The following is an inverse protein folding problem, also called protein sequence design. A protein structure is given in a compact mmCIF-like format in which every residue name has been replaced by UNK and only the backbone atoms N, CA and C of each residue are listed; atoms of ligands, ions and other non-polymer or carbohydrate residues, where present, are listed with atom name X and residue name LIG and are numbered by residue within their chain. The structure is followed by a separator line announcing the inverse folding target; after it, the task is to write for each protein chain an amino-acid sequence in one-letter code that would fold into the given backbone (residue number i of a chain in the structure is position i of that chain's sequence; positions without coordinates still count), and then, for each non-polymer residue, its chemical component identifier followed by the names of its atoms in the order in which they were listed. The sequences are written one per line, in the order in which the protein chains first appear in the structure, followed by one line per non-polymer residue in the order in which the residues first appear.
data_IF_706849825754
#
_entry.id   IF_706849825754
#
_cell.length_a   1.000
_cell.length_b   1.000
_cell.length_c   1.000
_cell.angle_alpha   90.00
_cell.angle_beta   90.00
_cell.angle_gamma   90.00
#
_symmetry.space_group_name_H-M   'P 1'
#
loop_
_entity.id
_entity.type
_entity.pdbx_description
1 polymer ?
#
# COMPACT_ATOMS: atom_id res chain seq x y z
N UNK A 1 33.00 6.62 27.10
CA UNK A 1 32.54 5.64 26.17
C UNK A 1 31.55 6.67 25.33
N UNK A 2 31.81 6.68 24.24
CA UNK A 2 30.79 7.41 23.13
C UNK A 2 29.64 6.45 22.80
N UNK A 3 28.81 7.17 22.49
CA UNK A 3 27.45 5.61 21.81
C UNK A 3 27.61 4.83 20.68
N UNK A 4 28.67 5.39 19.99
CA UNK A 4 29.40 4.57 19.14
C UNK A 4 30.63 3.76 19.90
N UNK A 5 31.35 3.76 20.64
CA UNK A 5 32.09 2.69 21.23
C UNK A 5 31.37 1.55 22.08
N UNK A 6 30.23 1.92 22.67
CA UNK A 6 29.22 1.40 23.38
C UNK A 6 28.63 0.00 22.40
N UNK A 7 28.38 0.68 21.09
CA UNK A 7 27.49 -0.22 20.09
C UNK A 7 28.81 -0.79 19.30
N UNK A 8 30.20 -0.56 18.94
CA UNK A 8 30.96 -1.46 18.45
C UNK A 8 31.15 -2.36 19.86
N UNK A 9 31.26 -2.59 21.27
CA UNK A 9 31.59 -3.37 22.47
C UNK A 9 30.67 -4.35 22.00
N UNK A 10 29.24 -3.80 21.55
CA UNK A 10 27.96 -4.92 21.69
C UNK A 10 28.44 -6.24 20.37
N UNK A 11 28.56 -4.91 19.47
CA UNK A 11 28.66 -6.23 18.09
C UNK A 11 30.13 -7.04 18.55
N UNK A 12 30.67 -6.67 19.20
CA UNK A 12 32.29 -7.54 19.48
C UNK A 12 31.81 -8.86 20.41
N UNK A 13 30.72 -8.79 21.46
CA UNK A 13 30.25 -9.78 22.40
C UNK A 13 28.96 -10.62 21.59
N UNK A 14 28.66 -10.26 20.42
CA UNK A 14 27.57 -11.03 19.59
C UNK A 14 28.55 -12.30 18.83
N UNK A 15 28.44 -13.60 19.62
CA UNK A 15 29.14 -14.68 18.86
C UNK A 15 28.26 -14.80 17.44
N UNK A 16 28.61 -14.47 16.40
CA UNK A 16 28.28 -14.72 15.25
C UNK A 16 28.67 -16.07 14.30
N UNK A 17 29.43 -17.32 15.17
CA UNK A 17 29.12 -18.24 14.81
C UNK A 17 28.00 -19.17 14.51
N UNK A 18 26.55 -18.89 15.01
CA UNK A 18 25.49 -19.26 14.96
C UNK A 18 24.30 -18.97 13.71
N UNK A 19 25.31 -17.52 12.90
CA UNK A 19 24.96 -17.18 11.94
C UNK A 19 25.80 -18.06 10.58
N UNK A 20 27.04 -18.29 10.63
CA UNK A 20 27.47 -19.00 9.75
C UNK A 20 27.12 -20.47 9.58
N UNK A 21 26.18 -21.22 10.59
CA UNK A 21 26.02 -22.60 10.61
C UNK A 21 24.84 -23.16 9.77
N UNK A 22 23.68 -21.83 9.52
CA UNK A 22 22.90 -21.53 8.69
C UNK A 22 22.60 -21.46 7.33
N UNK A 23 24.03 -21.14 6.86
CA UNK A 23 23.82 -21.64 5.26
C UNK A 23 23.92 -22.61 4.83
N UNK A 24 23.90 -23.92 5.29
CA UNK A 24 24.26 -25.36 4.82
C UNK A 24 22.14 -25.90 4.54
N UNK A 25 21.29 -25.34 4.54
CA UNK A 25 20.11 -25.59 4.27
C UNK A 25 19.39 -24.74 3.59
N UNK A 26 19.79 -24.62 2.59
CA UNK A 26 18.86 -24.00 1.49
C UNK A 26 18.20 -24.63 1.03
N UNK A 27 16.69 -24.21 1.28
CA UNK A 27 15.43 -25.15 1.22
C UNK A 27 14.08 -24.12 2.28
N UNK A 28 14.36 -23.86 3.61
CA UNK A 28 13.69 -22.74 4.25
C UNK A 28 14.21 -21.72 4.59
N UNK A 29 13.90 -20.26 4.46
CA UNK A 29 14.29 -18.88 5.70
C UNK A 29 13.14 -19.28 6.63
N UNK A 30 12.92 -20.28 7.10
CA UNK A 30 12.10 -20.18 8.56
C UNK A 30 12.99 -18.67 10.07
N UNK A 31 12.56 -17.84 9.57
CA UNK A 31 12.53 -17.06 10.60
C UNK A 31 12.58 -15.74 9.87
N UNK A 32 11.51 -15.04 9.02
CA UNK A 32 11.79 -13.61 8.90
C UNK A 32 11.12 -13.12 9.75
N UNK A 33 11.58 -12.24 10.80
CA UNK A 33 10.99 -11.70 11.85
C UNK A 33 10.05 -10.31 11.45
N UNK A 34 8.35 -10.73 11.68
CA UNK A 34 7.50 -10.42 11.41
C UNK A 34 7.33 -8.59 11.65
N UNK A 35 7.50 -7.96 10.49
CA UNK A 35 7.93 -6.66 10.81
C UNK A 35 6.48 -6.00 10.37
N UNK A 36 4.92 -6.48 10.74
CA UNK A 36 3.97 -5.90 10.61
C UNK A 36 2.88 -7.11 11.33
N UNK A 37 1.90 -6.17 11.53
CA UNK A 37 0.16 -7.55 12.19
C UNK A 37 -0.33 -7.62 10.84
N UNK A 38 -1.20 -8.89 11.57
CA UNK A 38 -2.07 -10.01 10.16
C UNK A 38 -3.15 -9.09 10.64
N UNK A 39 -3.63 -9.02 9.21
CA UNK A 39 -5.07 -9.03 8.80
C UNK A 39 -6.41 -9.70 9.41
N UNK A 40 -6.78 -8.86 10.37
CA UNK A 40 -8.35 -9.92 11.13
C UNK A 40 -9.16 -9.52 10.20
N UNK A 41 -10.63 -10.54 10.56
CA UNK A 41 -11.30 -10.39 10.35
C UNK A 41 -12.49 -9.16 10.46
N UNK A 42 -12.11 -8.13 11.65
CA UNK A 42 -13.19 -7.53 12.10
C UNK A 42 -12.29 -6.10 11.58
N UNK A 43 -11.24 -6.32 10.70
CA UNK A 43 -10.56 -5.02 10.30
C UNK A 43 -11.41 -4.19 9.13
N UNK A 44 -12.22 -3.85 9.80
CA UNK A 44 -13.27 -3.55 8.67
C UNK A 44 -13.24 -1.85 8.46
N UNK A 45 -13.56 -1.09 7.29
CA UNK A 45 -13.84 0.47 7.26
C UNK A 45 -14.56 0.92 8.17
N UNK A 46 -15.86 -0.08 8.66
CA UNK A 46 -16.64 0.44 9.82
C UNK A 46 -16.47 0.70 10.76
N UNK A 47 -15.83 -0.26 10.91
CA UNK A 47 -14.87 -0.03 12.60
C UNK A 47 -13.81 0.72 12.72
N UNK A 48 -13.14 1.37 11.41
CA UNK A 48 -11.55 1.79 11.83
C UNK A 48 -11.77 3.08 11.15
N UNK A 49 -12.70 3.28 10.04
CA UNK A 49 -12.35 4.30 9.05
C UNK A 49 -12.92 5.83 10.02
N UNK A 50 -11.88 6.58 9.90
CA UNK A 50 -12.51 8.28 9.97
C UNK A 50 -13.11 9.01 9.01
N UNK A 51 -12.56 8.34 7.89
CA UNK A 51 -13.83 9.51 6.21
C UNK A 51 -12.21 10.35 6.31
N UNK A 52 -11.01 10.70 6.95
CA UNK A 52 -9.71 10.94 6.45
C UNK A 52 -8.87 10.58 5.90
N UNK A 53 -8.16 11.74 4.66
CA UNK A 53 -7.18 11.69 3.79
C UNK A 53 -5.74 12.50 5.08
N UNK A 54 -4.87 12.39 4.68
CA UNK A 54 -3.71 12.44 5.18
C UNK A 54 -3.05 13.72 4.67
N UNK A 55 -2.95 13.35 2.97
CA UNK A 55 -2.57 14.41 1.77
C UNK A 55 -3.23 13.87 0.46
N UNK A 56 -3.37 15.21 -0.04
CA UNK A 56 -3.20 15.12 -1.71
C UNK A 56 -2.59 15.55 -2.58
N UNK A 57 -1.92 14.80 -3.36
CA UNK A 57 -0.84 15.09 -4.22
C UNK A 57 -1.22 14.97 -6.27
N UNK A 58 -1.29 16.09 -6.68
CA UNK A 58 -1.79 16.15 -8.01
C UNK A 58 -0.29 16.31 -8.91
N UNK A 59 -0.50 15.47 -9.53
CA UNK A 59 0.48 15.75 -11.16
C UNK A 59 2.13 15.63 -10.58
N UNK A 60 2.24 13.91 -9.52
CA UNK A 60 3.52 13.29 -9.33
C UNK A 60 3.79 11.65 -10.30
N UNK A 61 4.97 11.51 -9.93
CA UNK A 61 5.47 10.36 -10.76
C UNK A 61 5.76 8.92 -10.31
N UNK A 62 5.62 9.37 -8.65
CA UNK A 62 6.37 8.43 -7.10
C UNK A 62 5.34 7.31 -7.29
N UNK A 63 3.82 7.33 -7.48
CA UNK A 63 2.94 6.29 -7.20
C UNK A 63 2.17 5.59 -8.10
N UNK A 64 2.93 5.63 -9.36
CA UNK A 64 2.25 4.45 -9.78
C UNK A 64 3.00 5.07 -11.82
N UNK A 65 2.75 4.28 -12.66
CA UNK A 65 2.73 4.99 -14.16
C UNK A 65 2.20 5.97 -14.93
N UNK A 66 2.65 7.10 -15.34
CA UNK A 66 2.20 8.27 -15.90
C UNK A 66 2.50 9.40 -14.96
N UNK A 67 1.58 10.35 -15.37
CA UNK A 67 1.44 11.84 -14.36
C UNK A 67 -0.05 11.45 -13.55
N UNK A 68 0.24 11.46 -12.59
CA UNK A 68 -0.98 10.86 -11.14
C UNK A 68 -1.44 11.83 -10.16
N UNK A 69 -2.35 12.02 -10.03
CA UNK A 69 -3.40 12.42 -9.18
C UNK A 69 -3.25 11.25 -7.84
N UNK A 70 -2.37 11.55 -6.54
CA UNK A 70 -2.30 10.36 -5.60
C UNK A 70 -3.18 11.05 -4.20
N UNK A 71 -4.01 10.34 -3.95
CA UNK A 71 -4.64 10.67 -2.40
C UNK A 71 -3.99 9.40 -1.24
N UNK A 72 -4.12 9.87 -0.36
CA UNK A 72 -3.36 9.35 0.62
C UNK A 72 -3.89 9.23 1.94
N UNK A 73 -4.90 7.63 2.08
CA UNK A 73 -6.00 7.91 3.09
C UNK A 73 -5.71 7.76 4.49
N UNK A 74 -6.04 7.85 5.59
CA UNK A 74 -5.30 8.04 6.92
C UNK A 74 -5.75 6.82 7.28
N UNK A 75 -4.76 6.16 8.69
CA UNK A 75 -5.14 4.96 9.05
C UNK A 75 -4.92 3.68 8.46
N UNK A 76 -3.64 2.95 9.31
CA UNK A 76 -3.35 1.24 9.09
C UNK A 76 -2.84 0.49 10.31
N UNK A 77 -3.72 -0.13 10.09
CA UNK A 77 -3.46 -1.21 11.35
C UNK A 77 -2.23 -2.11 10.79
N UNK A 78 -1.97 -2.60 9.90
CA UNK A 78 -0.33 -3.59 9.22
C UNK A 78 0.72 -2.67 10.11
N UNK A 79 1.31 -1.49 10.58
CA UNK A 79 1.92 -0.57 11.24
C UNK A 79 3.60 -1.31 10.80
N UNK A 80 3.43 -1.64 9.45
CA UNK A 80 5.07 -1.89 9.30
C UNK A 80 5.91 -1.51 10.07
N UNK A 81 6.89 -2.24 10.44
CA UNK A 81 8.26 -1.19 10.96
C UNK A 81 8.99 -0.43 10.01
N UNK A 82 9.68 0.57 9.96
CA UNK A 82 10.16 1.66 9.14
C UNK A 82 8.98 1.99 7.71
N UNK A 83 7.98 2.05 7.88
CA UNK A 83 7.32 2.22 6.89
C UNK A 83 7.33 3.36 6.23
N UNK A 84 7.12 3.70 4.98
CA UNK A 84 7.41 5.24 4.33
C UNK A 84 6.42 5.93 4.80
N UNK A 85 5.10 5.79 5.13
CA UNK A 85 4.18 6.39 5.66
C UNK A 85 3.33 6.09 7.12
N UNK A 86 4.83 6.08 7.76
CA UNK A 86 4.39 6.01 9.08
C UNK A 86 3.85 7.21 10.00
N UNK A 87 3.37 8.37 9.36
CA UNK A 87 3.24 9.49 10.04
C UNK A 87 1.65 9.10 10.06
N UNK A 88 1.09 8.87 9.25
CA UNK A 88 -0.65 8.45 8.34
C UNK A 88 -0.91 7.02 8.91
N UNK A 89 -0.64 6.20 9.88
CA UNK A 89 -0.61 5.39 10.37
C UNK A 89 -1.66 5.44 11.19
N UNK A 90 -2.42 6.41 11.95
CA UNK A 90 -3.17 7.07 12.61
C UNK A 90 -4.71 7.74 11.86
N UNK A 91 -5.58 7.06 12.05
CA UNK A 91 -6.44 7.15 11.50
C UNK A 91 -7.14 8.81 11.69
N UNK A 92 -7.01 9.33 13.00
CA UNK A 92 -7.15 10.61 12.76
C UNK A 92 -6.28 11.83 12.29
N UNK A 93 -5.74 11.90 11.53
CA UNK A 93 -4.06 12.06 10.95
C UNK A 93 -5.15 12.53 9.77
N UNK A 94 -4.55 14.11 9.24
CA UNK A 94 -5.44 14.65 8.09
C UNK A 94 -6.40 15.39 8.50
N UNK A 95 -7.22 16.09 7.18
CA UNK A 95 -8.57 16.42 7.26
C UNK A 95 -9.82 15.21 6.65
N UNK A 96 -10.63 15.76 7.09
CA UNK A 96 -12.09 14.88 6.73
C UNK A 96 -11.90 15.12 5.11
N UNK A 97 -12.21 13.73 4.59
CA UNK A 97 -12.99 13.60 2.91
C UNK A 97 -14.36 14.51 3.14
N UNK A 98 -14.11 15.71 1.83
CA UNK A 98 -15.07 16.13 1.45
C UNK A 98 -15.19 16.20 0.25
N UNK A 99 -17.11 16.92 -0.27
CA UNK A 99 -17.14 17.13 -1.94
C UNK A 99 -16.15 18.22 -2.34
N UNK A 100 -15.00 18.90 -1.56
CA UNK A 100 -15.02 19.88 -2.37
C UNK A 100 -13.49 19.30 -2.58
N UNK A 101 -12.68 18.32 -2.19
CA UNK A 101 -11.56 17.79 -2.15
C UNK A 101 -12.04 16.94 -3.11
N UNK A 102 -13.07 15.57 -3.21
CA UNK A 102 -13.38 15.23 -4.10
C UNK A 102 -13.41 15.84 -5.95
N UNK A 103 -14.30 16.84 -5.57
CA UNK A 103 -14.32 17.95 -7.19
C UNK A 103 -13.12 18.59 -7.63
N UNK A 104 -11.65 18.68 -6.38
CA UNK A 104 -10.36 18.98 -6.84
C UNK A 104 -9.65 17.94 -7.42
N UNK A 105 -10.16 16.36 -6.92
CA UNK A 105 -9.66 15.37 -7.32
C UNK A 105 -9.98 15.28 -8.78
N UNK A 106 -11.02 15.42 -8.73
CA UNK A 106 -11.67 15.36 -10.45
C UNK A 106 -11.43 16.02 -11.43
N UNK A 107 -11.14 17.32 -11.12
CA UNK A 107 -10.71 18.49 -12.28
C UNK A 107 -9.26 18.14 -12.28
N UNK A 108 -8.20 17.92 -11.62
CA UNK A 108 -6.90 17.60 -12.00
C UNK A 108 -7.09 16.19 -12.67
N UNK A 109 -7.83 15.09 -12.61
CA UNK A 109 -7.91 14.06 -13.32
C UNK A 109 -8.14 14.55 -14.58
N UNK A 110 -8.60 15.64 -14.81
CA UNK A 110 -9.58 15.97 -16.16
C UNK A 110 -8.44 16.67 -17.21
N UNK A 111 -6.99 16.91 -16.88
CA UNK A 111 -5.98 17.14 -17.45
C UNK A 111 -5.39 15.94 -18.72
N UNK A 112 -5.40 16.01 -19.95
CA UNK A 112 -5.10 15.54 -20.82
C UNK A 112 -3.80 14.28 -20.72
N UNK A 113 -2.92 15.34 -19.84
CA UNK A 113 -1.57 14.95 -19.68
C UNK A 113 -1.42 13.63 -17.99
N UNK A 114 -2.89 13.56 -17.19
CA UNK A 114 -2.62 13.04 -16.27
C UNK A 114 -3.19 11.27 -16.79
N UNK A 115 -2.58 10.76 -16.33
CA UNK A 115 -2.79 9.25 -16.58
C UNK A 115 -3.87 8.65 -16.03
N UNK A 116 -4.06 9.36 -14.75
CA UNK A 116 -5.46 8.71 -13.61
C UNK A 116 -5.24 8.65 -11.98
N UNK A 117 -5.79 8.04 -11.40
CA UNK A 117 -5.90 8.17 -9.44
C UNK A 117 -5.32 6.87 -9.11
N UNK A 118 -4.52 7.64 -8.08
CA UNK A 118 -3.54 6.64 -7.50
C UNK A 118 -4.20 6.42 -5.93
N UNK A 119 -4.72 5.93 -5.30
CA UNK A 119 -5.56 5.22 -3.85
C UNK A 119 -4.60 4.90 -3.27
N UNK A 120 -3.49 5.65 -2.18
CA UNK A 120 -2.72 4.88 -1.36
C UNK A 120 -2.67 5.49 0.28
N UNK A 121 -1.99 5.41 0.82
CA UNK A 121 -1.44 6.42 2.02
C UNK A 121 -1.25 4.93 3.50
N UNK A 122 -2.32 5.54 4.68
CA UNK A 122 -2.59 4.36 5.14
C UNK A 122 -2.96 2.82 4.88
N UNK A 123 -4.14 2.87 4.94
CA UNK A 123 -4.25 1.06 4.45
C UNK A 123 -5.95 1.60 3.54
N UNK A 124 -5.56 1.95 2.38
CA UNK A 124 -6.96 2.42 1.55
C UNK A 124 -8.40 1.37 1.54
N UNK A 125 -7.71 -0.13 2.25
CA UNK A 125 -8.87 -0.87 2.46
C UNK A 125 -9.26 -0.75 3.95
N UNK A 126 -9.30 -0.03 4.77
CA UNK A 126 -10.06 0.30 5.56
C UNK A 126 -10.39 1.22 6.16
N UNK A 127 -10.18 2.06 4.33
CA UNK A 127 -11.02 3.32 4.58
C UNK A 127 -12.18 3.11 2.84
N UNK A 128 -12.41 2.25 2.31
CA UNK A 128 -13.60 1.81 1.60
C UNK A 128 -14.46 2.74 1.23
N UNK A 129 -15.10 3.58 2.32
CA UNK A 129 -16.56 4.16 1.94
C UNK A 129 -15.64 5.85 1.13
N UNK A 130 -14.35 6.33 1.61
CA UNK A 130 -13.70 6.85 0.89
C UNK A 130 -13.67 6.71 -0.50
N UNK A 131 -12.64 4.99 -0.53
CA UNK A 131 -12.42 5.18 -2.01
C UNK A 131 -13.25 4.78 -2.96
N UNK A 132 -14.42 3.61 -2.30
CA UNK A 132 -14.98 3.20 -3.51
C UNK A 132 -16.17 4.40 -4.44
N UNK A 133 -16.55 6.01 -2.82
CA UNK A 133 -16.61 6.96 -3.42
C UNK A 133 -15.90 7.81 -4.20
N UNK A 134 -15.09 7.79 -4.65
CA UNK A 134 -13.92 8.31 -5.55
C UNK A 134 -13.63 7.40 -6.54
N UNK A 135 -13.62 6.69 -6.36
CA UNK A 135 -13.17 5.85 -7.43
C UNK A 135 -14.50 5.36 -8.56
N UNK A 136 -15.73 5.13 -7.68
CA UNK A 136 -16.81 5.25 -8.98
C UNK A 136 -17.13 6.74 -9.53
N UNK A 137 -16.62 7.86 -8.74
CA UNK A 137 -16.99 9.17 -9.28
C UNK A 137 -15.94 9.26 -10.47
N UNK A 138 -14.84 8.57 -10.74
CA UNK A 138 -13.31 8.37 -11.81
C UNK A 138 -14.31 7.44 -12.88
N UNK A 139 -15.04 6.78 -12.42
CA UNK A 139 -15.68 5.75 -13.18
C UNK A 139 -16.77 6.45 -14.31
N UNK A 140 -17.42 6.95 -13.58
CA UNK A 140 -18.73 8.08 -13.75
C UNK A 140 -18.15 9.41 -14.82
N UNK A 141 -17.09 9.68 -14.55
CA UNK A 141 -16.63 11.12 -15.19
C UNK A 141 -15.40 10.19 -16.43
N UNK A 142 -14.64 9.53 -16.24
CA UNK A 142 -13.86 8.90 -16.89
C UNK A 142 -13.70 7.87 -17.73
N UNK A 143 -14.52 6.95 -17.53
CA UNK A 143 -14.64 5.51 -17.40
C UNK A 143 -13.62 4.63 -17.22
N UNK A 144 -12.37 4.13 -18.68
CA UNK A 144 -12.05 3.42 -17.79
C UNK A 144 -10.23 4.16 -19.06
N UNK A 145 -10.80 5.40 -19.14
CA UNK A 145 -9.29 6.63 -20.06
C UNK A 145 -8.84 6.73 -18.82
N UNK A 146 -9.18 6.96 -17.40
CA UNK A 146 -7.93 7.14 -16.52
C UNK A 146 -8.20 5.58 -15.71
N UNK A 147 -6.79 5.45 -15.77
CA UNK A 147 -6.70 4.01 -14.39
C UNK A 147 -6.65 4.54 -13.12
N UNK A 148 -7.12 3.58 -12.40
CA UNK A 148 -6.89 3.69 -11.00
C UNK A 148 -6.03 2.55 -10.50
N UNK A 149 -4.89 2.63 -9.68
CA UNK A 149 -3.75 2.70 -9.07
C UNK A 149 -4.32 2.04 -7.56
N UNK A 150 -4.31 1.20 -6.96
CA UNK A 150 -4.58 1.38 -5.24
C UNK A 150 -3.11 0.21 -4.70
N UNK A 151 -2.72 0.76 -3.49
CA UNK A 151 -1.39 0.12 -2.19
C UNK A 151 -2.68 -0.24 -1.34
N UNK A 152 -2.03 -1.74 -0.78
CA UNK A 152 -2.63 -2.43 0.07
C UNK A 152 -1.63 -3.00 0.95
N UNK A 153 -1.83 -3.52 2.22
CA UNK A 153 -0.86 -4.52 2.99
C UNK A 153 -1.66 -5.69 3.24
N UNK A 154 -2.68 -5.78 2.80
CA UNK A 154 -3.27 -6.54 1.84
C UNK A 154 -2.69 -7.45 0.67
N UNK A 155 -2.70 -8.94 0.66
CA UNK A 155 -2.88 -9.74 -0.45
C UNK A 155 -4.05 -9.61 -1.32
N UNK A 156 -3.57 -9.76 -2.63
CA UNK A 156 -4.84 -10.12 -3.76
C UNK A 156 -6.09 -11.16 -3.03
N UNK A 157 -5.49 -12.32 -2.76
CA UNK A 157 -6.20 -13.60 -2.29
C UNK A 157 -6.89 -13.22 -1.19
N UNK A 158 -6.21 -12.75 -0.18
CA UNK A 158 -7.02 -11.90 1.06
C UNK A 158 -8.36 -10.69 0.58
N UNK A 159 -7.81 -9.96 -0.41
CA UNK A 159 -9.02 -8.92 -0.59
C UNK A 159 -10.10 -9.98 -1.16
N UNK A 160 -9.75 -10.41 -2.40
CA UNK A 160 -10.52 -11.66 -2.86
C UNK A 160 -11.53 -12.49 -2.02
N UNK A 161 -10.96 -12.53 -0.57
CA UNK A 161 -11.85 -13.56 0.30
C UNK A 161 -12.36 -12.19 1.55
N UNK A 162 -11.90 -11.22 1.07
CA UNK A 162 -12.25 -10.15 2.10
C UNK A 162 -14.60 -9.58 2.05
N UNK A 163 -14.49 -8.50 3.00
CA UNK A 163 -15.43 -8.41 3.43
C UNK A 163 -16.23 -7.52 1.80
N UNK A 164 -17.76 -7.51 0.84
CA UNK A 164 -17.82 -6.90 -0.15
C UNK A 164 -17.72 -5.68 -0.30
N UNK A 165 -16.81 -4.73 0.55
CA UNK A 165 -16.49 -3.19 -0.19
C UNK A 165 -15.19 -3.83 -0.22
N UNK A 166 -14.21 -4.05 0.53
CA UNK A 166 -13.14 -4.55 -0.38
C UNK A 166 -12.97 -5.31 -1.79
N UNK A 167 -14.31 -6.07 -1.98
CA UNK A 167 -14.26 -6.48 -3.12
C UNK A 167 -14.70 -5.52 -3.77
N UNK A 168 -15.69 -4.75 -3.69
CA UNK A 168 -16.32 -3.58 -4.72
C UNK A 168 -14.96 -2.36 -4.85
N UNK A 169 -14.20 -2.75 -3.76
CA UNK A 169 -12.93 -1.20 -4.03
C UNK A 169 -12.39 -2.15 -5.18
N UNK A 170 -11.83 -2.97 -4.46
CA UNK A 170 -11.01 -3.93 -6.09
C UNK A 170 -11.66 -3.80 -7.61
N UNK A 171 -12.71 -4.39 -7.43
CA UNK A 171 -13.73 -4.40 -9.05
C UNK A 171 -13.55 -2.70 -9.77
N UNK A 172 -13.62 -1.47 -8.86
CA UNK A 172 -13.29 -0.31 -9.30
C UNK A 172 -11.84 -0.38 -9.58
N UNK A 173 -11.00 -1.29 -9.25
CA UNK A 173 -9.33 -0.66 -9.58
C UNK A 173 -9.12 -1.37 -11.24
N UNK A 174 -7.50 -1.16 -11.91
CA UNK A 174 -7.47 -1.88 -12.69
C UNK A 174 -5.75 -2.10 -11.92
N UNK A 175 -5.27 -1.43 -11.31
CA UNK A 175 -3.71 -1.89 -10.51
C UNK A 175 -4.03 -2.55 -9.59
N UNK A 176 -3.05 -3.32 -8.89
CA UNK A 176 -3.24 -3.19 -7.45
C UNK A 176 -1.53 -3.54 -6.72
N UNK A 177 -1.02 -2.77 -6.27
CA UNK A 177 0.25 -3.08 -5.57
C UNK A 177 0.13 -3.72 -4.05
N UNK A 178 0.46 -4.76 -3.61
CA UNK A 178 -0.25 -5.59 -2.86
C UNK A 178 0.42 -6.29 -1.68
N UNK A 179 0.66 -6.63 -0.42
CA UNK A 179 1.41 -7.20 0.63
C UNK A 179 1.64 -5.89 1.25
N UNK A 180 2.05 -6.34 2.55
CA UNK A 180 2.58 -5.16 3.35
C UNK A 180 4.70 -5.03 3.20
N UNK A 181 4.55 -3.50 3.58
CA UNK A 181 6.40 -3.53 3.27
C UNK A 181 6.96 -4.02 4.38
N UNK A 182 8.01 -5.52 4.11
CA UNK A 182 9.00 -5.75 4.81
C UNK A 182 10.24 -5.11 4.76
N UNK A 183 10.65 -4.60 5.68
CA UNK A 183 11.99 -3.82 5.81
C UNK A 183 13.75 -4.94 5.12
N UNK A 184 13.13 -6.00 5.63
CA UNK A 184 14.53 -7.17 5.69
C UNK A 184 14.23 -7.20 3.99
N UNK A 185 13.38 -7.08 2.77
CA UNK A 185 13.15 -7.44 1.65
C UNK A 185 12.76 -5.86 0.92
N UNK A 186 13.13 -4.87 1.84
CA UNK A 186 13.87 -3.30 1.12
C UNK A 186 14.95 -3.09 0.20
N UNK A 187 14.11 -2.86 -0.78
CA UNK A 187 14.87 -2.16 -2.24
C UNK A 187 14.48 -1.19 -2.79
N UNK A 188 15.53 -0.63 -3.08
CA UNK A 188 14.87 0.62 -3.56
C UNK A 188 15.07 0.89 -5.09
N UNK A 189 15.75 0.20 -5.71
CA UNK A 189 15.31 0.41 -6.65
C UNK A 189 14.10 -0.31 -7.56
N UNK A 190 13.28 -0.91 -6.84
CA UNK A 190 11.91 -1.79 -7.40
C UNK A 190 11.14 -0.40 -7.69
N UNK A 191 10.70 -0.38 -8.71
CA UNK A 191 9.75 0.57 -9.57
C UNK A 191 8.12 0.53 -8.49
N UNK A 192 7.82 1.09 -7.83
CA UNK A 192 6.45 1.39 -7.58
C UNK A 192 6.03 0.95 -6.43
N UNK A 193 7.38 -0.10 -5.44
CA UNK A 193 6.94 -1.04 -4.28
C UNK A 193 7.91 -0.44 -3.09
N UNK A 194 8.19 -0.97 -2.25
CA UNK A 194 9.33 -0.78 -1.17
C UNK A 194 9.87 -1.67 -0.43
N UNK A 195 9.35 -2.95 -0.66
CA UNK A 195 9.77 -4.66 -0.36
C UNK A 195 9.40 -5.49 -1.75
N UNK A 196 10.29 -6.16 -2.00
CA UNK A 196 10.49 -7.55 -3.26
C UNK A 196 9.39 -8.31 -2.80
N UNK A 197 8.56 -8.72 -1.37
CA UNK A 197 7.50 -9.10 -1.52
C UNK A 197 5.86 -8.82 -1.91
N UNK A 198 5.98 -7.16 -1.78
CA UNK A 198 5.08 -7.31 -2.80
C UNK A 198 4.92 -6.98 -4.23
N UNK A 199 3.98 -6.83 -4.90
CA UNK A 199 3.62 -7.47 -5.95
C UNK A 199 2.56 -6.32 -7.02
N UNK A 200 2.80 -6.03 -7.93
CA UNK A 200 2.26 -5.26 -8.77
C UNK A 200 1.25 -5.69 -9.90
N UNK A 201 -0.02 -5.87 -9.95
CA UNK A 201 -0.71 -6.77 -10.40
C UNK A 201 -1.88 -6.42 -11.56
N UNK A 202 -1.95 -6.69 -12.33
CA UNK A 202 -2.94 -6.14 -13.49
C UNK A 202 -4.25 -6.79 -12.95
N UNK A 203 -5.71 -6.21 -12.44
CA UNK A 203 -6.78 -6.74 -11.99
C UNK A 203 -7.47 -7.27 -13.27
N UNK A 204 -7.52 -6.16 -14.14
CA UNK A 204 -7.91 -6.73 -15.62
C UNK A 204 -7.67 -8.30 -16.03
N UNK A 205 -6.24 -8.49 -15.90
CA UNK A 205 -5.90 -9.98 -16.29
C UNK A 205 -5.65 -10.92 -15.15
N UNK A 206 -5.68 -10.54 -14.22
CA UNK A 206 -5.71 -11.57 -12.97
C UNK A 206 -6.77 -12.15 -12.42
N UNK A 207 -6.83 -13.44 -12.36
CA UNK A 207 -8.18 -13.98 -11.76
C UNK A 207 -7.58 -14.93 -10.41
N UNK A 208 -8.08 -15.52 -9.56
CA UNK A 208 -7.80 -16.56 -8.37
C UNK A 208 -6.75 -16.97 -8.71
N UNK A 209 -6.77 -17.81 -9.39
CA UNK A 209 -6.05 -19.42 -10.16
C UNK A 209 -4.66 -18.58 -10.56
N UNK A 210 -4.80 -17.41 -11.26
CA UNK A 210 -3.95 -16.78 -11.93
C UNK A 210 -3.50 -14.70 -12.20
N UNK A 211 -2.29 -14.91 -11.46
CA UNK A 211 -2.25 -13.64 -10.86
C UNK A 211 -1.16 -13.37 -12.07
N UNK A 212 -1.54 -11.80 -13.00
CA UNK A 212 -0.83 -11.07 -13.89
C UNK A 212 -0.27 -10.12 -13.22
N UNK A 213 1.30 -10.27 -13.39
CA UNK A 213 1.70 -9.22 -13.22
C UNK A 213 2.07 -7.32 -14.02
N UNK A 214 1.61 -6.60 -13.48
CA UNK A 214 1.41 -5.15 -14.67
C UNK A 214 2.79 -4.84 -15.16
N UNK A 215 4.39 -5.05 -14.78
CA UNK A 215 4.97 -4.57 -15.05
C UNK A 215 6.17 -5.44 -14.80
N UNK A 216 6.06 -6.82 -15.31
CA UNK A 216 6.97 -8.22 -15.21
C UNK A 216 7.04 -8.44 -16.73
#
# INVERSE_FOLDING_TARGET
MSREEKLRTIFKTIDMSEYSDTKKNIDKPTCLIKTYKDPQDFWTAANYSKKKYADYKPFQFVDGEGIRCSIYLSGCLFACKECFNESIQNFNVGEEYTKVIEDKIIDDLRHTYVQGLTILGGEPFLNTQVAISLAKRVREEFGYEKDIWVYSGYTYEQLLNGSEDKKELLSLCDVLVDGPFMIFLKDLSLRFRGSSNQRIIDLKKSTRENVVLYLE
#
